data_IF_210429411326
#
_entry.id   IF_210429411326
#
_cell.length_a   1.000
_cell.length_b   1.000
_cell.length_c   1.000
_cell.angle_alpha   90.00
_cell.angle_beta   90.00
_cell.angle_gamma   90.00
#
_symmetry.space_group_name_H-M   'P 1'
#
loop_
_entity.id
_entity.type
_entity.pdbx_description
1 polymer ?
#
# COMPACT_ATOMS: atom_id res chain seq x y z
N UNK A 1 17.56 0.90 -20.22
CA UNK A 1 17.55 -0.28 -21.05
C UNK A 1 18.17 -1.54 -20.43
N UNK A 2 17.57 -2.80 -19.98
CA UNK A 2 18.08 -3.98 -19.36
C UNK A 2 18.43 -4.90 -20.29
N UNK A 3 19.82 -5.57 -19.26
CA UNK A 3 20.16 -6.64 -20.49
C UNK A 3 20.28 -7.40 -19.43
N UNK A 4 19.33 -8.83 -19.62
CA UNK A 4 18.94 -9.74 -19.17
C UNK A 4 20.46 -11.18 -19.09
N UNK A 5 21.40 -11.05 -20.02
CA UNK A 5 22.20 -11.76 -20.03
C UNK A 5 23.30 -11.86 -18.57
N UNK A 6 23.02 -10.36 -17.75
CA UNK A 6 23.46 -9.99 -16.59
C UNK A 6 23.37 -9.69 -15.48
N UNK A 7 21.93 -10.29 -15.20
CA UNK A 7 20.82 -10.23 -13.80
C UNK A 7 20.75 -11.41 -13.91
N UNK A 8 21.48 -11.53 -12.47
CA UNK A 8 21.39 -12.87 -11.50
C UNK A 8 19.98 -13.98 -11.48
N UNK A 9 18.56 -12.99 -11.80
CA UNK A 9 17.21 -13.96 -11.37
C UNK A 9 16.25 -13.22 -12.00
N UNK A 10 15.32 -13.88 -12.00
CA UNK A 10 13.65 -13.33 -12.42
C UNK A 10 13.38 -12.21 -11.29
N UNK A 11 13.37 -12.20 -9.94
CA UNK A 11 13.07 -11.07 -8.97
C UNK A 11 13.89 -9.65 -8.77
N UNK A 12 15.14 -10.08 -9.58
CA UNK A 12 16.37 -8.86 -9.74
C UNK A 12 15.87 -8.12 -11.21
N UNK A 13 15.29 -8.82 -12.01
CA UNK A 13 14.64 -8.15 -13.27
C UNK A 13 13.29 -7.24 -12.45
N UNK A 14 12.63 -8.16 -11.93
CA UNK A 14 11.29 -7.31 -11.76
C UNK A 14 11.70 -6.46 -10.99
N UNK A 15 12.33 -6.50 -9.94
CA UNK A 15 12.87 -5.05 -9.15
C UNK A 15 13.32 -3.99 -10.33
N UNK A 16 14.09 -4.43 -10.90
CA UNK A 16 14.56 -3.48 -11.50
C UNK A 16 13.23 -2.69 -12.64
N UNK A 17 12.65 -3.63 -13.10
CA UNK A 17 11.16 -2.97 -13.53
C UNK A 17 10.62 -1.78 -13.46
N UNK A 18 10.50 -2.35 -12.00
CA UNK A 18 9.87 -1.55 -10.78
C UNK A 18 10.61 -0.35 -10.59
N UNK A 19 12.00 -0.38 -10.41
CA UNK A 19 12.57 0.43 -10.24
C UNK A 19 13.20 2.15 -11.68
N UNK A 20 12.92 1.44 -12.60
CA UNK A 20 12.34 1.84 -13.67
C UNK A 20 11.30 2.63 -14.38
N UNK A 21 10.39 2.05 -13.46
CA UNK A 21 8.75 2.56 -13.46
C UNK A 21 8.54 3.77 -12.21
N UNK A 22 8.94 3.53 -11.41
CA UNK A 22 9.00 4.58 -10.28
C UNK A 22 10.27 5.73 -10.67
N UNK A 23 11.38 5.22 -11.19
CA UNK A 23 12.09 6.83 -11.90
C UNK A 23 11.43 7.10 -12.92
N UNK A 24 10.27 7.08 -13.29
CA UNK A 24 9.27 7.71 -14.37
C UNK A 24 10.17 7.63 -15.98
N UNK A 25 10.81 6.62 -16.32
CA UNK A 25 11.06 6.64 -17.43
C UNK A 25 9.89 5.61 -18.27
N UNK A 26 9.61 6.46 -20.07
CA UNK A 26 8.67 6.40 -20.56
C UNK A 26 9.22 5.12 -21.40
N UNK A 27 10.43 4.51 -21.46
CA UNK A 27 10.53 3.67 -22.38
C UNK A 27 11.39 2.46 -21.73
N UNK A 28 10.99 1.48 -21.51
CA UNK A 28 11.87 0.54 -20.96
C UNK A 28 12.09 -0.75 -21.90
N UNK A 29 13.49 -0.94 -22.61
CA UNK A 29 14.18 -1.72 -23.17
C UNK A 29 14.52 -3.18 -22.35
N UNK A 30 14.16 -4.47 -22.62
CA UNK A 30 14.77 -5.54 -22.11
C UNK A 30 15.42 -5.71 -22.97
N UNK A 31 16.40 -6.57 -22.77
CA UNK A 31 17.21 -7.18 -24.02
C UNK A 31 18.02 -8.61 -23.74
N UNK A 32 18.03 -9.46 -24.56
CA UNK A 32 19.08 -10.37 -24.42
C UNK A 32 19.99 -11.21 -25.54
N UNK A 33 21.42 -11.31 -25.93
CA UNK A 33 22.12 -11.88 -26.26
C UNK A 33 21.42 -12.99 -26.92
N UNK A 34 20.78 -14.09 -26.30
CA UNK A 34 20.26 -14.97 -26.55
C UNK A 34 18.37 -15.01 -26.57
N UNK A 35 17.82 -15.77 -27.31
CA UNK A 35 16.39 -16.21 -27.05
C UNK A 35 16.13 -16.26 -25.37
N UNK A 36 14.91 -15.35 -25.43
CA UNK A 36 14.71 -15.29 -24.03
C UNK A 36 13.91 -16.50 -23.64
N UNK A 37 14.55 -17.19 -21.99
CA UNK A 37 14.07 -18.09 -21.24
C UNK A 37 12.30 -17.56 -21.17
N UNK A 38 11.13 -18.65 -20.52
CA UNK A 38 9.97 -18.16 -20.13
C UNK A 38 9.98 -17.56 -19.10
N UNK A 39 10.66 -17.96 -18.13
CA UNK A 39 10.60 -16.78 -17.27
C UNK A 39 11.08 -15.64 -17.36
N UNK A 40 12.05 -14.84 -18.54
CA UNK A 40 12.10 -13.02 -18.64
C UNK A 40 10.68 -13.24 -19.07
N UNK A 41 9.95 -13.38 -20.29
CA UNK A 41 9.13 -13.04 -19.99
C UNK A 41 7.54 -13.20 -19.63
N UNK A 42 7.65 -14.29 -18.53
CA UNK A 42 6.73 -14.49 -17.24
C UNK A 42 7.04 -12.94 -16.48
N UNK A 43 7.94 -12.89 -15.99
CA UNK A 43 8.43 -11.21 -15.37
C UNK A 43 7.93 -10.32 -15.98
N UNK A 44 8.39 -9.71 -17.19
CA UNK A 44 7.26 -8.81 -18.13
C UNK A 44 6.32 -8.30 -18.02
N UNK A 45 5.89 -9.51 -18.36
CA UNK A 45 4.55 -9.75 -18.39
C UNK A 45 3.54 -9.10 -16.93
N UNK A 46 4.61 -9.58 -16.29
CA UNK A 46 3.44 -9.73 -14.73
C UNK A 46 3.62 -8.10 -14.37
N UNK A 47 5.33 -7.77 -14.79
CA UNK A 47 5.42 -6.09 -14.25
C UNK A 47 4.36 -5.18 -15.29
N UNK A 48 4.35 -5.45 -16.32
CA UNK A 48 3.39 -4.83 -17.18
C UNK A 48 1.42 -4.89 -16.54
N UNK A 49 1.17 -5.94 -16.05
CA UNK A 49 -0.39 -6.14 -15.43
C UNK A 49 -0.14 -6.00 -14.38
N UNK A 50 0.54 -5.74 -13.20
CA UNK A 50 0.56 -4.78 -12.07
C UNK A 50 0.45 -3.26 -12.26
N UNK A 51 1.92 -2.61 -12.81
CA UNK A 51 1.92 -1.03 -13.13
C UNK A 51 0.83 -0.57 -13.85
N UNK A 52 0.37 0.75 -13.15
CA UNK A 52 -0.28 1.42 -13.81
C UNK A 52 0.11 2.37 -15.45
N UNK A 53 -0.53 1.93 -16.62
CA UNK A 53 -0.07 2.85 -17.68
C UNK A 53 0.92 2.20 -18.70
N UNK A 54 2.07 1.36 -17.80
CA UNK A 54 3.01 0.16 -19.01
C UNK A 54 1.69 -0.46 -19.83
N UNK A 55 2.54 -0.73 -20.90
CA UNK A 55 2.37 -1.56 -22.27
C UNK A 55 3.14 -2.16 -22.82
N UNK A 56 3.46 -3.46 -23.19
CA UNK A 56 4.14 -4.42 -23.77
C UNK A 56 3.94 -3.73 -25.46
N UNK A 57 5.06 -2.88 -26.08
CA UNK A 57 4.85 -2.74 -27.32
C UNK A 57 5.22 -3.10 -28.71
N UNK A 58 6.16 -3.84 -28.16
CA UNK A 58 7.01 -4.76 -29.07
C UNK A 58 7.53 -6.52 -28.18
N UNK A 59 7.27 -7.44 -28.69
CA UNK A 59 7.47 -8.88 -28.24
C UNK A 59 8.36 -9.68 -28.82
N UNK A 60 9.62 -10.11 -29.27
CA UNK A 60 10.53 -10.63 -29.88
C UNK A 60 10.94 -11.83 -29.26
N UNK A 61 12.06 -12.24 -30.18
CA UNK A 61 12.95 -13.21 -29.89
C UNK A 61 13.97 -12.77 -28.37
N UNK A 62 14.25 -11.43 -28.75
CA UNK A 62 15.35 -11.47 -27.66
C UNK A 62 15.30 -9.48 -27.27
N UNK A 63 14.04 -8.84 -27.42
CA UNK A 63 14.21 -7.73 -27.28
C UNK A 63 12.62 -7.88 -26.82
N UNK A 64 12.33 -7.15 -25.94
CA UNK A 64 11.02 -7.02 -25.30
C UNK A 64 11.44 -5.22 -25.02
N UNK A 65 9.85 -4.24 -25.60
CA UNK A 65 9.94 -2.74 -25.18
C UNK A 65 8.93 -2.68 -24.22
N UNK A 66 8.81 -1.98 -23.68
CA UNK A 66 7.52 -1.57 -23.18
C UNK A 66 7.33 -0.09 -22.95
N UNK A 67 6.37 0.76 -22.70
CA UNK A 67 5.94 2.04 -22.81
C UNK A 67 4.67 2.36 -22.17
N UNK A 68 4.97 3.69 -21.07
CA UNK A 68 4.27 3.89 -20.11
C UNK A 68 3.61 5.18 -21.55
N UNK A 69 1.82 4.68 -21.06
CA UNK A 69 1.21 5.11 -21.84
C UNK A 69 -0.35 6.27 -21.00
N UNK A 70 0.39 6.56 -19.90
CA UNK A 70 -0.52 7.43 -18.79
C UNK A 70 -0.38 8.41 -19.24
N UNK A 71 -1.22 9.26 -19.48
CA UNK A 71 -1.37 10.86 -19.01
C UNK A 71 -1.56 11.07 -17.52
N UNK A 72 -0.76 11.57 -16.88
CA UNK A 72 -0.50 12.06 -15.67
C UNK A 72 -1.99 12.82 -15.12
N UNK A 73 -2.69 13.56 -16.37
CA UNK A 73 -3.95 14.46 -16.14
C UNK A 73 -4.78 13.28 -15.49
N UNK A 74 -5.20 12.51 -16.21
CA UNK A 74 -6.17 11.56 -15.99
C UNK A 74 -6.48 10.86 -14.76
N UNK A 75 -5.24 10.58 -13.58
CA UNK A 75 -4.54 9.96 -12.27
C UNK A 75 -3.83 10.98 -11.59
N UNK A 76 -4.61 12.22 -11.50
CA UNK A 76 -4.24 13.49 -10.73
C UNK A 76 -3.22 12.98 -8.85
N UNK A 77 -2.74 13.27 -8.31
CA UNK A 77 -2.08 12.94 -7.04
C UNK A 77 -3.08 12.64 -6.17
N UNK A 78 -4.10 13.79 -5.71
CA UNK A 78 -5.25 13.42 -5.26
C UNK A 78 -5.93 12.78 -5.09
N UNK A 79 -6.75 12.65 -6.21
CA UNK A 79 -7.48 11.37 -6.60
C UNK A 79 -6.91 9.92 -6.78
N UNK A 80 -5.38 9.95 -6.62
CA UNK A 80 -4.52 8.07 -6.15
C UNK A 80 -4.52 8.52 -4.86
N UNK A 81 -4.34 9.41 -3.74
CA UNK A 81 -4.35 9.26 -2.78
C UNK A 81 -5.56 9.02 -2.30
N UNK A 82 -6.87 9.57 -2.35
CA UNK A 82 -8.05 9.17 -1.78
C UNK A 82 -8.33 8.24 -2.51
N UNK A 83 -8.20 7.04 -3.28
CA UNK A 83 -8.22 6.03 -3.54
C UNK A 83 -7.27 4.91 -3.00
N UNK A 84 -6.45 5.26 -2.42
CA UNK A 84 -5.48 4.61 -1.59
C UNK A 84 -6.08 4.84 -0.07
N UNK A 85 -7.00 6.14 0.37
CA UNK A 85 -7.20 5.82 1.55
C UNK A 85 -8.34 4.74 1.62
N UNK A 86 -9.24 5.05 0.64
CA UNK A 86 -10.70 4.08 0.59
C UNK A 86 -10.23 2.49 0.62
N UNK A 87 -8.91 2.04 -0.14
CA UNK A 87 -8.61 0.95 -0.22
C UNK A 87 -8.04 0.45 1.40
N UNK A 88 -7.28 1.16 1.95
CA UNK A 88 -6.39 1.15 3.40
C UNK A 88 -7.77 1.05 4.25
N UNK A 89 -8.63 2.07 3.97
CA UNK A 89 -9.82 1.65 5.12
C UNK A 89 -10.04 0.43 4.87
N UNK A 90 -10.76 0.33 3.77
CA UNK A 90 -11.37 -1.41 3.54
C UNK A 90 -10.64 -2.32 4.02
N UNK A 91 -9.45 -2.48 3.69
CA UNK A 91 -8.51 -3.85 3.96
C UNK A 91 -8.47 -3.87 5.38
N UNK A 92 -8.21 -2.59 6.40
CA UNK A 92 -8.10 -2.60 8.07
C UNK A 92 -9.43 -3.05 8.24
N UNK A 93 -10.81 -2.64 7.93
CA UNK A 93 -11.85 -2.85 8.01
C UNK A 93 -12.46 -4.31 8.07
N UNK A 94 -11.94 -4.68 7.03
CA UNK A 94 -12.45 -6.25 6.31
C UNK A 94 -11.63 -7.50 7.14
N UNK A 95 -10.54 -6.65 7.27
CA UNK A 95 -9.39 -7.79 8.02
C UNK A 95 -9.75 -8.47 9.56
N UNK A 96 -10.57 -7.00 10.07
CA UNK A 96 -11.20 -7.53 11.53
C UNK A 96 -12.71 -8.00 10.95
N UNK A 97 -13.81 -7.30 10.31
CA UNK A 97 -14.59 -8.30 10.06
C UNK A 97 -14.42 -9.41 10.11
N UNK A 98 -13.30 -10.42 9.14
CA UNK A 98 -13.14 -11.69 9.30
C UNK A 98 -13.16 -12.39 10.38
N UNK A 99 -12.57 -11.43 11.44
CA UNK A 99 -12.26 -11.86 13.23
C UNK A 99 -13.69 -12.39 13.66
N UNK A 100 -14.48 -11.37 13.14
CA UNK A 100 -15.97 -11.37 13.97
C UNK A 100 -16.68 -12.71 13.28
N UNK A 101 -16.12 -12.53 12.23
CA UNK A 101 -17.54 -13.84 11.19
C UNK A 101 -16.41 -14.82 11.55
N UNK A 102 -14.97 -15.63 11.21
CA UNK A 102 -14.71 -16.62 10.74
C UNK A 102 -14.50 -16.37 9.46
N UNK A 103 -14.98 -15.77 8.86
CA UNK A 103 -14.62 -15.60 7.09
C UNK A 103 -13.20 -15.31 6.88
N UNK A 104 -12.84 -16.24 6.72
CA UNK A 104 -11.46 -16.40 5.90
C UNK A 104 -11.36 -16.24 4.53
N UNK A 105 -11.80 -16.11 3.64
CA UNK A 105 -11.90 -15.58 2.42
C UNK A 105 -11.76 -13.86 2.39
N UNK A 106 -12.31 -13.50 3.45
CA UNK A 106 -12.46 -12.08 3.57
C UNK A 106 -11.22 -11.45 3.59
N UNK A 107 -10.34 -12.29 4.72
CA UNK A 107 -8.94 -11.68 5.39
C UNK A 107 -7.90 -12.39 3.46
N UNK A 108 -8.33 -13.63 3.21
CA UNK A 108 -7.60 -13.87 1.93
C UNK A 108 -7.60 -12.16 1.06
N UNK A 109 -9.07 -11.95 0.81
CA UNK A 109 -8.89 -11.12 -0.41
C UNK A 109 -8.84 -9.50 0.44
N UNK A 110 -8.13 -9.22 1.46
CA UNK A 110 -7.47 -8.13 2.25
C UNK A 110 -5.80 -8.78 1.77
N UNK A 111 -5.27 -9.72 1.73
CA UNK A 111 -3.98 -10.15 1.55
C UNK A 111 -3.93 -9.89 -0.38
N UNK A 112 -5.22 -10.64 -1.08
CA UNK A 112 -4.92 -10.08 -2.47
C UNK A 112 -5.12 -8.08 -3.07
N UNK A 113 -5.90 -7.55 -2.20
CA UNK A 113 -5.59 -6.38 -1.89
C UNK A 113 -4.35 -5.52 -2.01
N UNK A 114 -3.12 -5.89 -1.41
CA UNK A 114 -1.51 -5.37 -1.40
C UNK A 114 -1.36 -4.90 -2.26
N UNK A 115 -1.14 -5.96 -3.79
CA UNK A 115 -1.01 -5.55 -4.90
C UNK A 115 -1.82 -3.94 -5.47
N UNK A 116 -2.84 -3.98 -5.25
CA UNK A 116 -3.61 -3.11 -5.45
C UNK A 116 -3.28 -1.66 -5.17
N UNK A 117 -2.84 -1.40 -3.80
CA UNK A 117 -2.36 -0.39 -3.00
C UNK A 117 -0.67 -0.27 -3.11
N UNK A 118 -0.18 -1.36 -3.45
CA UNK A 118 1.53 -0.95 -4.27
C UNK A 118 1.15 -0.49 -5.02
N UNK A 119 0.65 -0.65 -6.55
CA UNK A 119 0.50 -0.27 -7.80
C UNK A 119 0.01 1.52 -7.76
N UNK A 120 -0.40 1.82 -6.79
CA UNK A 120 -0.81 2.86 -6.35
C UNK A 120 0.03 3.70 -5.84
N UNK A 121 0.88 3.57 -4.83
CA UNK A 121 2.02 3.82 -4.22
C UNK A 121 2.53 4.07 -5.24
N UNK A 122 3.42 2.81 -5.77
CA UNK A 122 4.34 3.32 -7.33
C UNK A 122 3.82 4.00 -8.16
N UNK A 123 2.73 4.59 -8.56
CA UNK A 123 2.08 5.21 -9.20
C UNK A 123 2.28 6.58 -9.23
N UNK A 124 1.93 6.58 -7.60
CA UNK A 124 2.46 8.25 -6.71
C UNK A 124 3.95 8.49 -6.70
N UNK A 125 4.56 7.57 -6.86
CA UNK A 125 6.58 7.71 -6.81
C UNK A 125 6.52 8.19 -8.15
N UNK A 126 6.12 7.60 -8.74
CA UNK A 126 6.83 7.67 -10.44
C UNK A 126 6.15 9.00 -10.69
N UNK A 127 4.94 9.46 -10.72
CA UNK A 127 4.44 10.74 -11.09
C UNK A 127 4.99 11.92 -10.23
N UNK A 128 5.74 11.56 -9.38
CA UNK A 128 6.54 12.69 -8.45
C UNK A 128 7.96 12.79 -8.88
N UNK A 129 8.52 11.84 -9.42
CA UNK A 129 9.58 11.39 -9.95
C UNK A 129 9.73 12.18 -11.32
N UNK A 130 8.76 12.12 -12.08
CA UNK A 130 8.54 13.15 -13.44
C UNK A 130 8.39 14.09 -13.40
N UNK A 131 7.37 14.48 -11.84
CA UNK A 131 7.52 16.15 -11.57
C UNK A 131 9.05 17.01 -10.92
N UNK A 132 9.59 16.06 -10.05
CA UNK A 132 10.95 16.53 -9.79
C UNK A 132 11.47 16.53 -10.76
N UNK A 133 12.11 15.81 -11.87
CA UNK A 133 12.99 16.28 -13.05
C UNK A 133 12.20 17.17 -14.22
N UNK A 134 11.39 17.16 -14.21
CA UNK A 134 10.77 18.39 -15.10
C UNK A 134 9.77 19.44 -14.23
N UNK A 135 10.05 21.07 -14.53
CA UNK A 135 9.91 21.77 -13.73
C UNK A 135 8.91 22.42 -14.42
N UNK A 136 8.33 21.70 -16.05
CA UNK A 136 7.37 22.62 -16.84
C UNK A 136 6.75 21.89 -16.80
N UNK A 137 6.29 20.61 -16.06
CA UNK A 137 5.21 19.83 -15.85
C UNK A 137 4.16 19.95 -14.56
N UNK A 138 5.26 20.58 -13.36
CA UNK A 138 4.87 20.85 -12.53
C UNK A 138 3.67 21.79 -12.71
N UNK A 139 4.28 23.14 -13.54
CA UNK A 139 3.45 24.10 -14.13
C UNK A 139 2.08 23.43 -14.62
N UNK A 140 2.54 22.56 -15.22
CA UNK A 140 0.73 22.12 -16.14
C UNK A 140 0.05 21.17 -15.49
N UNK A 141 0.57 20.78 -14.44
CA UNK A 141 -0.22 20.13 -13.13
C UNK A 141 -0.66 20.59 -12.15
N UNK A 142 -0.94 22.10 -12.31
CA UNK A 142 -0.93 22.67 -10.59
C UNK A 142 -0.51 22.60 -9.63
N UNK A 143 0.85 21.87 -9.70
CA UNK A 143 1.24 21.54 -8.59
C UNK A 143 2.47 22.12 -8.25
N UNK A 144 3.07 21.91 -6.87
CA UNK A 144 4.48 22.58 -6.55
C UNK A 144 5.26 21.20 -6.00
N UNK A 145 6.76 21.52 -6.04
CA UNK A 145 7.36 20.09 -6.23
C UNK A 145 7.67 19.97 -4.66
N UNK A 146 6.93 20.95 -3.77
CA UNK A 146 6.98 20.34 -2.05
C UNK A 146 5.37 19.36 -1.98
N UNK A 147 4.84 19.87 -3.06
CA UNK A 147 3.54 18.91 -3.24
C UNK A 147 3.41 17.72 -3.33
N UNK A 148 4.32 17.12 -4.23
CA UNK A 148 5.24 15.75 -4.91
C UNK A 148 5.67 15.16 -3.69
N UNK A 149 6.56 16.06 -2.96
CA UNK A 149 7.02 15.30 -2.22
C UNK A 149 5.91 14.84 -0.89
N UNK A 150 5.16 15.95 -0.29
CA UNK A 150 4.05 15.40 0.36
C UNK A 150 3.00 14.47 0.40
N UNK A 151 2.93 14.45 -2.00
CA UNK A 151 2.36 12.94 -1.68
C UNK A 151 2.78 11.90 -1.90
N UNK A 152 4.63 11.86 -1.78
CA UNK A 152 5.13 10.60 -2.09
C UNK A 152 4.88 10.20 -0.58
N UNK A 153 5.38 11.23 0.74
CA UNK A 153 5.19 10.92 2.28
C UNK A 153 3.55 9.97 2.41
N UNK A 154 2.27 10.65 1.70
CA UNK A 154 1.08 10.18 2.19
C UNK A 154 0.98 8.74 1.51
N UNK A 155 1.09 8.51 0.45
CA UNK A 155 1.33 7.35 0.10
C UNK A 155 1.74 6.01 0.34
N UNK A 156 3.08 6.51 0.87
CA UNK A 156 3.99 5.66 1.53
C UNK A 156 3.35 5.57 2.77
N UNK A 157 2.45 5.99 3.39
CA UNK A 157 2.05 5.89 5.19
C UNK A 157 0.70 5.46 4.82
N UNK A 158 0.04 5.39 3.60
CA UNK A 158 -1.23 4.33 3.07
C UNK A 158 -0.83 2.84 2.91
N UNK A 159 0.33 3.01 2.18
CA UNK A 159 0.84 1.48 1.85
C UNK A 159 0.87 0.65 2.96
N UNK A 160 1.73 1.25 4.24
CA UNK A 160 2.13 0.83 5.38
C UNK A 160 0.73 0.54 6.00
N UNK A 161 -0.04 0.93 5.99
CA UNK A 161 -1.29 1.15 6.76
C UNK A 161 -2.12 -0.40 6.20
N UNK A 162 -2.19 -0.34 4.86
CA UNK A 162 -2.62 -1.64 3.72
C UNK A 162 -1.55 -2.78 4.34
N UNK A 163 -0.08 -2.70 4.12
CA UNK A 163 0.79 -3.72 5.25
C UNK A 163 0.61 -4.32 6.27
N UNK A 164 -0.12 -3.64 7.36
CA UNK A 164 -0.80 -3.61 8.28
C UNK A 164 -2.12 -4.37 8.56
N UNK A 165 -3.04 -3.86 7.67
CA UNK A 165 -4.02 -4.58 7.48
C UNK A 165 -4.03 -6.32 7.07
N UNK A 166 -3.07 -6.34 5.79
CA UNK A 166 -2.62 -7.75 5.53
C UNK A 166 -1.60 -8.30 6.32
N UNK A 167 -0.98 -7.98 7.59
CA UNK A 167 -0.67 -8.39 8.60
C UNK A 167 -1.34 -9.02 9.51
N UNK A 168 -2.91 -8.28 9.95
CA UNK A 168 -4.01 -8.99 10.50
C UNK A 168 -4.57 -9.71 9.91
N UNK A 169 -5.19 -9.77 8.24
CA UNK A 169 -5.52 -10.66 7.63
C UNK A 169 -5.04 -12.22 8.01
N UNK A 170 -3.39 -12.00 7.48
CA UNK A 170 -2.92 -13.12 7.92
C UNK A 170 -2.71 -14.39 9.43
N UNK A 171 -3.27 -13.29 10.03
CA UNK A 171 -3.21 -13.43 11.81
C UNK A 171 -4.65 -14.04 11.89
N UNK A 172 -5.57 -13.92 11.42
CA UNK A 172 -6.70 -13.80 11.36
C UNK A 172 -7.37 -15.29 10.77
N UNK A 173 -6.52 -15.46 9.60
CA UNK A 173 -6.76 -16.37 9.06
C UNK A 173 -6.36 -17.71 9.90
N UNK A 174 -5.59 -17.54 10.90
CA UNK A 174 -4.65 -18.69 12.14
C UNK A 174 -5.50 -18.74 13.17
N UNK A 175 -6.35 -17.91 13.38
CA UNK A 175 -7.25 -18.13 14.69
C UNK A 175 -8.61 -18.93 14.47
N UNK A 176 -8.87 -19.41 15.23
CA UNK A 176 -10.57 -20.01 15.39
C UNK A 176 -11.29 -19.31 16.16
N UNK A 177 -12.32 -18.15 15.86
CA UNK A 177 -12.90 -17.14 15.98
C UNK A 177 -13.99 -17.61 17.06
N UNK A 178 -14.54 -19.08 17.30
CA UNK A 178 -15.34 -19.48 17.74
C UNK A 178 -14.35 -19.38 19.23
N UNK A 179 -13.03 -19.74 19.64
CA UNK A 179 -12.21 -19.77 21.13
C UNK A 179 -12.04 -18.17 21.50
N UNK A 180 -12.29 -17.06 20.35
CA UNK A 180 -12.19 -15.53 20.78
C UNK A 180 -13.56 -15.61 21.70
N UNK A 181 -13.06 -15.20 23.13
CA UNK A 181 -14.31 -14.80 23.75
C UNK A 181 -15.17 -13.14 23.62
N UNK A 182 -16.22 -12.80 23.49
CA UNK A 182 -16.54 -11.87 23.46
C UNK A 182 -15.94 -10.19 23.61
N UNK A 183 -15.55 -10.58 24.96
CA UNK A 183 -15.16 -8.94 25.66
C UNK A 183 -13.31 -8.78 24.76
N UNK A 184 -12.55 -9.72 24.60
CA UNK A 184 -11.71 -9.69 23.70
C UNK A 184 -11.62 -8.51 22.58
N UNK A 185 -12.42 -9.83 21.72
CA UNK A 185 -13.14 -8.87 20.56
C UNK A 185 -13.55 -7.82 20.20
N UNK A 186 -14.35 -7.27 21.65
CA UNK A 186 -14.81 -6.16 21.55
C UNK A 186 -14.26 -5.23 21.87
N UNK A 187 -12.76 -5.20 22.61
CA UNK A 187 -12.18 -4.27 23.28
C UNK A 187 -11.09 -4.43 21.86
N UNK A 188 -10.59 -5.64 21.34
CA UNK A 188 -9.80 -5.26 19.97
C UNK A 188 -10.81 -3.95 18.86
N UNK A 189 -11.99 -4.79 18.39
CA UNK A 189 -12.79 -3.57 18.08
C UNK A 189 -13.07 -2.01 17.91
N UNK A 190 -12.91 -2.05 19.23
CA UNK A 190 -12.91 -0.44 20.07
C UNK A 190 -11.55 0.12 19.77
N UNK A 191 -10.35 -0.49 20.04
CA UNK A 191 -9.20 0.03 19.67
C UNK A 191 -9.04 0.11 18.00
N UNK A 192 -9.94 -0.70 17.50
CA UNK A 192 -9.70 -0.57 15.62
C UNK A 192 -10.38 0.79 15.44
N UNK A 193 -11.54 0.56 15.76
CA UNK A 193 -12.86 2.09 15.33
C UNK A 193 -11.90 3.36 16.00
N UNK A 194 -11.11 3.58 17.25
CA UNK A 194 -10.30 4.70 17.51
C UNK A 194 -9.12 4.96 15.91
N UNK A 195 -8.97 3.69 15.36
CA UNK A 195 -7.54 3.48 14.85
C UNK A 195 -7.92 4.11 13.32
N UNK A 196 -9.28 3.83 13.13
CA UNK A 196 -9.68 3.94 11.90
C UNK A 196 -10.53 5.80 12.07
N UNK A 197 -10.74 5.95 12.83
CA UNK A 197 -11.09 7.71 13.52
C UNK A 197 -10.07 7.96 13.01
N UNK A 198 -8.88 8.14 13.61
CA UNK A 198 -7.46 8.52 13.15
C UNK A 198 -7.15 8.54 11.56
N UNK A 199 -7.28 7.93 11.47
CA UNK A 199 -7.08 7.80 9.73
C UNK A 199 -7.68 8.61 9.08
N UNK A 200 -9.34 8.36 9.32
CA UNK A 200 -10.31 9.63 8.89
C UNK A 200 -10.08 10.94 9.23
N UNK A 201 -9.71 11.34 10.64
CA UNK A 201 -8.93 13.02 10.69
C UNK A 201 -8.54 13.52 10.30
N UNK A 202 -7.02 12.34 9.52
CA UNK A 202 -5.66 12.61 8.79
C UNK A 202 -6.19 13.39 7.90
N UNK A 203 -7.39 12.09 6.81
CA UNK A 203 -7.22 12.59 5.64
C UNK A 203 -8.41 14.12 5.63
N UNK A 204 -9.20 14.53 6.44
CA UNK A 204 -10.18 15.23 6.38
C UNK A 204 -9.77 16.60 6.98
N UNK A 205 -8.44 16.46 7.83
CA UNK A 205 -7.69 17.47 7.76
C UNK A 205 -6.80 18.08 6.85
N UNK A 206 -5.96 16.99 6.25
CA UNK A 206 -5.64 17.50 4.83
C UNK A 206 -6.12 17.71 3.73
N UNK A 207 -7.61 17.34 3.42
CA UNK A 207 -8.18 17.94 2.48
C UNK A 207 -8.81 19.44 3.05
N UNK A 208 -9.13 19.57 3.93
CA UNK A 208 -9.45 20.87 4.54
C UNK A 208 -8.40 21.67 4.96
N UNK A 209 -7.04 21.36 4.67
CA UNK A 209 -5.71 22.11 5.23
C UNK A 209 -6.08 22.87 6.73
N UNK A 210 -6.89 21.87 7.87
CA UNK A 210 -7.45 22.16 9.03
C UNK A 210 -6.31 21.91 9.53
N UNK A 211 -5.07 22.50 10.17
CA UNK A 211 -4.37 22.49 11.41
C UNK A 211 -4.78 22.14 12.70
N UNK A 212 -5.77 22.82 13.57
CA UNK A 212 -6.39 22.26 14.64
C UNK A 212 -7.00 20.98 15.13
N UNK A 213 -7.65 20.24 13.52
CA UNK A 213 -7.97 18.52 13.65
C UNK A 213 -6.66 18.48 13.18
N UNK A 214 -5.92 18.47 12.64
CA UNK A 214 -4.28 17.77 12.53
C UNK A 214 -3.96 17.55 13.66
N UNK A 215 -3.60 18.68 14.72
CA UNK A 215 -3.24 18.82 16.09
C UNK A 215 -3.84 17.79 17.20
N UNK A 216 -5.40 17.73 16.55
CA UNK A 216 -6.61 17.40 17.45
C UNK A 216 -6.13 15.28 17.40
N UNK A 217 -5.34 14.81 15.85
CA UNK A 217 -5.49 13.78 15.91
C UNK A 217 -3.98 13.39 16.57
N UNK A 218 -3.17 14.16 16.34
CA UNK A 218 -1.91 13.75 17.10
C UNK A 218 -2.06 13.46 18.41
N UNK A 219 -2.86 14.35 19.00
CA UNK A 219 -3.30 14.40 20.40
C UNK A 219 -3.98 13.02 20.96
N UNK A 220 -5.07 12.38 20.11
CA UNK A 220 -5.77 11.61 19.86
C UNK A 220 -5.30 9.85 20.02
N UNK A 221 -4.08 10.18 19.13
CA UNK A 221 -3.00 9.03 19.45
C UNK A 221 -3.09 8.30 20.95
N UNK A 222 -2.84 9.07 21.77
CA UNK A 222 -2.32 8.40 23.61
C UNK A 222 -3.89 7.77 23.64
N UNK A 223 -4.76 8.12 23.13
CA UNK A 223 -6.59 7.37 23.65
C UNK A 223 -6.25 6.37 22.49
N UNK A 224 -6.05 5.89 21.57
CA UNK A 224 -5.32 4.32 20.63
C UNK A 224 -4.60 3.83 21.37
N UNK A 225 -3.36 3.94 22.11
CA UNK A 225 -2.51 3.37 22.71
C UNK A 225 -2.64 3.37 23.92
N UNK A 226 -3.84 3.60 25.13
CA UNK A 226 -4.44 3.19 25.97
C UNK A 226 -5.39 2.43 26.06
N UNK A 227 -6.24 2.18 24.97
CA UNK A 227 -7.26 1.24 24.42
C UNK A 227 -6.49 -0.33 23.88
N UNK A 228 -4.97 0.00 23.12
CA UNK A 228 -4.33 -1.16 22.62
C UNK A 228 -3.57 -1.97 24.40
N UNK A 229 -3.22 -1.17 25.43
CA UNK A 229 -2.50 -1.61 25.95
C UNK A 229 -3.77 -2.01 27.60
N UNK A 230 -5.04 -1.69 27.47
CA UNK A 230 -5.83 -2.25 28.51
C UNK A 230 -6.52 -3.65 27.78
N UNK A 231 -6.03 -3.96 26.61
CA UNK A 231 -6.25 -5.42 26.01
C UNK A 231 -5.58 -6.22 26.57
N UNK A 232 -6.21 -7.16 27.55
CA UNK A 232 -5.37 -8.18 28.27
C UNK A 232 -6.01 -9.91 27.51
N UNK A 233 -4.77 -10.33 27.25
CA UNK A 233 -5.07 -11.41 26.45
C UNK A 233 -4.33 -12.62 27.68
N UNK A 234 -5.23 -13.78 27.94
CA UNK A 234 -4.71 -14.53 28.77
C UNK A 234 -3.34 -15.54 28.71
N UNK A 235 -2.30 -14.98 29.62
CA UNK A 235 -0.70 -16.09 29.33
C UNK A 235 -0.93 -16.94 28.17
N UNK A 236 -2.39 -18.16 28.42
CA UNK A 236 -2.07 -19.15 28.27
C UNK A 236 -2.95 -19.46 27.33
N UNK A 237 -3.36 -18.15 26.17
CA UNK A 237 -4.41 -18.63 24.96
C UNK A 237 -2.96 -19.31 24.13
N UNK A 238 -3.91 -20.20 23.10
CA UNK A 238 -3.72 -20.64 21.82
C UNK A 238 -2.76 -19.82 20.94
N UNK A 239 -3.88 -18.17 20.70
CA UNK A 239 -3.38 -17.22 19.72
C UNK A 239 -2.77 -15.94 20.75
N UNK A 240 -2.42 -16.34 21.43
CA UNK A 240 -1.49 -14.91 22.21
C UNK A 240 -0.65 -14.11 21.43
N UNK A 241 -0.17 -15.20 20.02
CA UNK A 241 1.03 -14.25 19.06
C UNK A 241 0.22 -13.84 18.20
N UNK A 242 -0.38 -14.21 17.68
CA UNK A 242 -1.64 -14.22 16.34
C UNK A 242 -2.20 -12.47 16.89
N UNK A 243 -3.01 -13.08 18.36
CA UNK A 243 -3.82 -11.37 18.86
C UNK A 243 -2.87 -9.90 18.97
N UNK A 244 -1.15 -10.43 19.48
CA UNK A 244 -0.18 -9.59 19.84
C UNK A 244 -0.24 -8.38 18.46
N UNK A 245 -0.03 -9.65 17.22
CA UNK A 245 0.08 -9.26 15.98
C UNK A 245 -0.80 -8.33 15.38
N UNK A 246 -2.45 -8.94 15.59
CA UNK A 246 -3.39 -7.44 15.18
C UNK A 246 -3.36 -6.39 15.87
N UNK A 247 -2.87 -6.57 17.43
CA UNK A 247 -3.17 -5.12 18.14
C UNK A 247 -2.18 -4.59 17.72
N UNK A 248 -0.61 -4.84 17.57
CA UNK A 248 0.50 -4.09 17.40
C UNK A 248 -0.08 -3.78 15.59
N UNK A 249 -0.49 -4.33 15.14
CA UNK A 249 -0.87 -3.54 13.48
C UNK A 249 -2.10 -2.31 13.22
N UNK A 250 -3.06 -2.54 14.80
CA UNK A 250 -4.14 -1.72 14.78
C UNK A 250 -3.16 -0.50 15.51
N UNK A 251 -2.38 -0.69 16.58
CA UNK A 251 -1.55 0.63 17.42
C UNK A 251 -1.00 1.22 16.00
N UNK A 252 -0.15 0.69 14.67
CA UNK A 252 0.45 1.29 13.73
C UNK A 252 0.02 1.85 12.98
N UNK A 253 -1.23 1.27 12.72
CA UNK A 253 -2.66 2.07 10.92
C UNK A 253 -2.04 3.50 12.00
N UNK A 254 -3.04 3.75 13.53
CA UNK A 254 -2.84 4.65 14.34
C UNK A 254 -2.13 5.49 14.05
N UNK A 255 -0.70 5.28 14.59
CA UNK A 255 0.44 5.72 14.48
C UNK A 255 0.78 6.38 13.00
N UNK A 256 0.50 6.02 12.12
CA UNK A 256 0.78 6.18 10.66
C UNK A 256 -0.08 7.29 10.34
N UNK A 257 -1.47 7.48 11.01
CA UNK A 257 -2.42 8.70 10.50
C UNK A 257 -2.29 9.79 11.22
N UNK A 258 -1.25 9.57 12.04
CA UNK A 258 -0.56 10.48 12.90
C UNK A 258 0.58 11.35 12.53
N UNK A 259 1.47 10.48 11.40
CA UNK A 259 2.47 10.89 11.22
C UNK A 259 2.64 11.68 9.78
#
# INVERSE_FOLDING_TARGET
KFDVDEIKNSDFLFRLLIGAYIMGYNIIEVRSSKKFESVIRDTVRNFSKITIGTEIMEESDNIIIIKDLLDPKEMPFEKTIKRMYILANSMHEDALKALETGAKRLAEKVIESDDDIDRLNWLVERQAHIVLRDIILCQKLDITLEDASNYKFISRFLERIGDHAVKIAKNVILIDYQKIDKELYNNIMEASEISLELLNMSLDAWLQKDLNLANENIESIKKLTKACNAIKISPNSEYLVEIGFIIESIRRTGEYSSD
#
